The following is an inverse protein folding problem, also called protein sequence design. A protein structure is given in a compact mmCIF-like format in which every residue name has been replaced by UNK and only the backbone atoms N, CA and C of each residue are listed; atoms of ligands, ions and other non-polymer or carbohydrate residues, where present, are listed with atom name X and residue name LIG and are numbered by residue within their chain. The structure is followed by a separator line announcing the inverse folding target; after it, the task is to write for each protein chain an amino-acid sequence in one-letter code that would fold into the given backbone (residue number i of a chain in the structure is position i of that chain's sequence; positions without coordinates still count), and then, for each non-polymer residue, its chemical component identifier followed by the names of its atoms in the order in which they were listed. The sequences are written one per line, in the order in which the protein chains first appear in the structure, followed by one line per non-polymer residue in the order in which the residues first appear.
data_IF_789546418639
#
_entry.id   IF_789546418639
#
_cell.length_a   1.000
_cell.length_b   1.000
_cell.length_c   1.000
_cell.angle_alpha   90.00
_cell.angle_beta   90.00
_cell.angle_gamma   90.00
#
_symmetry.space_group_name_H-M   'P 1'
#
loop_
_entity.id
_entity.type
_entity.pdbx_description
1 polymer ?
#
# COMPACT_ATOMS: atom_id res chain seq x y z
N UNK A 1 7.56 0.80 2.18
CA UNK A 1 8.78 1.32 2.38
C UNK A 1 8.80 2.38 3.94
N UNK A 2 9.26 2.17 4.72
CA UNK A 2 9.72 3.21 6.11
C UNK A 2 10.61 4.04 5.47
N UNK A 3 11.80 3.76 6.38
CA UNK A 3 13.51 4.55 6.53
C UNK A 3 13.73 4.69 5.16
N UNK A 4 13.55 3.81 3.97
CA UNK A 4 13.93 3.80 2.49
C UNK A 4 13.49 5.02 2.25
N UNK A 5 12.77 5.50 2.40
CA UNK A 5 11.86 7.21 1.96
C UNK A 5 13.07 8.20 2.39
N UNK A 6 13.92 8.17 3.17
CA UNK A 6 15.10 8.83 3.37
C UNK A 6 16.42 8.68 3.07
N UNK A 7 16.61 7.23 3.30
CA UNK A 7 17.92 6.54 2.33
C UNK A 7 17.82 6.28 1.38
N UNK A 8 17.21 5.95 0.66
CA UNK A 8 16.96 5.00 -0.60
C UNK A 8 17.70 6.17 -1.66
N UNK A 9 18.53 5.88 -2.64
CA UNK A 9 18.49 7.13 -3.97
C UNK A 9 17.23 7.16 -4.75
N UNK A 10 16.75 6.37 -5.07
CA UNK A 10 15.06 6.72 -5.47
C UNK A 10 14.07 7.50 -4.80
N UNK A 11 14.01 7.26 -3.70
CA UNK A 11 12.77 8.07 -3.19
C UNK A 11 13.76 9.16 -2.42
N UNK A 12 14.62 9.30 -2.45
CA UNK A 12 15.70 11.26 -2.35
C UNK A 12 14.99 11.49 -4.31
N UNK A 13 15.09 10.81 -4.77
CA UNK A 13 14.67 11.43 -6.56
C UNK A 13 13.19 11.97 -6.31
N UNK A 14 11.95 10.56 -6.13
CA UNK A 14 10.57 10.92 -5.53
C UNK A 14 10.46 12.42 -4.94
N UNK A 15 11.21 12.47 -3.74
CA UNK A 15 10.98 13.78 -2.88
C UNK A 15 11.96 14.70 -2.98
N UNK A 16 12.60 14.76 -4.04
CA UNK A 16 13.58 15.82 -4.21
C UNK A 16 13.16 17.12 -4.16
N UNK A 17 12.01 17.57 -4.62
CA UNK A 17 11.16 18.70 -4.06
C UNK A 17 11.55 19.09 -2.55
N UNK A 18 10.64 18.09 -2.07
CA UNK A 18 11.08 18.11 -0.03
C UNK A 18 12.37 18.37 0.04
N UNK A 19 13.08 17.48 -0.10
CA UNK A 19 14.56 17.92 0.84
C UNK A 19 15.15 18.73 -0.35
N UNK A 20 15.32 19.61 -1.31
CA UNK A 20 15.60 20.91 -1.50
C UNK A 20 15.05 21.68 -0.71
N UNK A 21 14.22 21.92 -0.19
CA UNK A 21 13.11 22.98 0.26
C UNK A 21 12.17 23.50 -0.65
N UNK A 22 11.80 22.97 -1.50
CA UNK A 22 11.06 23.77 -2.85
C UNK A 22 9.61 22.70 -2.48
N UNK A 23 9.18 22.36 -0.90
CA UNK A 23 8.03 21.05 -0.91
C UNK A 23 6.69 21.65 -1.97
N UNK A 24 6.65 22.83 -2.05
CA UNK A 24 5.70 23.27 -2.94
C UNK A 24 5.34 22.79 -4.37
N UNK A 25 6.35 22.76 -5.02
CA UNK A 25 6.45 22.04 -6.10
C UNK A 25 6.36 20.11 -6.26
N UNK A 26 6.38 19.74 -4.72
CA UNK A 26 6.32 18.18 -5.20
C UNK A 26 5.20 18.26 -5.50
N UNK A 27 4.55 17.21 -6.66
CA UNK A 27 3.09 16.76 -6.67
C UNK A 27 3.46 15.27 -6.54
N UNK A 28 2.04 14.77 -5.34
CA UNK A 28 2.90 13.09 -4.91
C UNK A 28 1.98 12.32 -6.12
N UNK A 29 1.36 12.93 -7.32
CA UNK A 29 0.95 12.22 -8.61
C UNK A 29 2.42 12.12 -9.77
N UNK A 30 3.27 13.09 -9.04
CA UNK A 30 4.39 12.46 -9.89
C UNK A 30 4.87 10.86 -9.89
N UNK A 31 4.69 10.13 -11.06
CA UNK A 31 5.47 8.57 -10.99
C UNK A 31 7.10 8.73 -11.22
N UNK A 32 7.36 9.60 -11.32
CA UNK A 32 9.09 9.76 -11.84
C UNK A 32 10.07 8.72 -10.90
N UNK A 33 10.50 8.13 -11.07
CA UNK A 33 11.44 7.62 -9.70
C UNK A 33 10.78 6.51 -9.43
N UNK A 34 9.44 6.35 -9.08
CA UNK A 34 8.64 5.44 -7.94
C UNK A 34 8.90 4.29 -8.12
N UNK A 35 9.17 3.39 -9.77
CA UNK A 35 9.28 2.28 -10.15
C UNK A 35 10.56 2.11 -9.84
N UNK A 36 11.20 2.31 -9.58
CA UNK A 36 12.88 2.26 -9.45
C UNK A 36 13.34 2.14 -8.00
N UNK A 37 12.63 2.41 -7.18
CA UNK A 37 12.75 2.71 -5.43
C UNK A 37 12.98 0.82 -5.23
N UNK A 38 14.44 0.67 -3.85
CA UNK A 38 14.67 -0.06 -3.89
C UNK A 38 14.09 -0.44 -1.83
N UNK A 39 13.73 -1.38 -1.64
CA UNK A 39 13.06 -1.65 -0.27
C UNK A 39 14.11 -2.40 0.45
N UNK A 40 13.91 -2.47 1.78
CA UNK A 40 14.78 -2.94 2.27
C UNK A 40 13.90 -4.56 3.14
N UNK A 41 14.53 -5.98 2.09
CA UNK A 41 14.14 -6.88 2.30
C UNK A 41 13.80 -7.76 3.14
N UNK A 42 11.81 -7.39 3.31
CA UNK A 42 11.00 -7.70 4.51
C UNK A 42 9.72 -8.30 4.32
N UNK A 43 9.14 -9.48 5.38
CA UNK A 43 7.59 -9.37 5.12
C UNK A 43 6.54 -8.48 4.97
N UNK A 44 7.14 -7.05 4.98
CA UNK A 44 6.30 -6.18 5.35
C UNK A 44 6.31 -5.12 3.53
N UNK A 45 7.35 -5.87 2.68
CA UNK A 45 7.87 -5.16 1.18
C UNK A 45 6.91 -5.44 0.31
N UNK A 46 6.19 -5.08 -0.34
CA UNK A 46 5.53 -4.91 -1.74
C UNK A 46 6.54 -4.93 -2.99
N UNK A 47 6.78 -6.12 -3.90
CA UNK A 47 7.88 -6.14 -5.04
C UNK A 47 6.96 -5.36 -6.06
N UNK A 48 5.67 -5.10 -6.03
CA UNK A 48 5.00 -4.57 -7.00
C UNK A 48 5.05 -2.49 -6.86
N UNK A 49 4.94 -1.95 -7.68
CA UNK A 49 4.49 -0.62 -7.66
C UNK A 49 2.57 -0.25 -7.82
N UNK A 50 2.65 0.36 -6.56
CA UNK A 50 0.55 0.16 -6.76
C UNK A 50 0.91 1.62 -6.61
N UNK A 51 0.04 2.18 -7.58
CA UNK A 51 -0.63 3.52 -7.82
C UNK A 51 -1.16 3.73 -6.34
N UNK A 52 -2.27 2.95 -6.26
CA UNK A 52 -3.13 2.87 -5.33
C UNK A 52 -3.48 1.70 -4.94
N UNK A 53 -3.90 1.23 -3.54
CA UNK A 53 -3.74 0.38 -2.61
C UNK A 53 -5.58 0.82 -2.31
N UNK A 54 -6.36 -0.43 -2.63
CA UNK A 54 -7.43 -0.56 -2.74
C UNK A 54 -8.33 -1.93 -2.14
N UNK A 55 -9.64 -1.71 -1.71
CA UNK A 55 -10.57 -2.93 -1.55
C UNK A 55 -11.59 -2.84 -1.89
N UNK A 56 -12.15 -3.96 -2.09
CA UNK A 56 -13.99 -3.68 -2.19
C UNK A 56 -14.79 -4.72 -1.84
N UNK A 57 -15.30 -3.61 -1.32
CA UNK A 57 -16.87 -4.18 -0.07
C UNK A 57 -17.19 -5.93 -0.82
N UNK A 58 -17.92 -6.37 0.35
CA UNK A 58 -18.41 -7.97 0.14
C UNK A 58 -19.46 -7.53 0.73
N UNK A 59 -19.42 -6.94 2.26
CA UNK A 59 -20.72 -7.11 2.86
C UNK A 59 -20.85 -4.99 3.35
N UNK A 60 -22.03 -4.78 3.15
CA UNK A 60 -21.70 -3.11 4.14
C UNK A 60 -21.41 -2.87 5.37
N UNK A 61 -20.52 -1.80 5.08
CA UNK A 61 -19.88 -1.76 6.48
C UNK A 61 -19.25 0.10 6.27
N UNK A 62 -19.28 0.82 7.40
CA UNK A 62 -18.93 2.19 7.30
C UNK A 62 -18.31 2.54 8.68
N UNK A 63 -18.44 3.98 9.00
CA UNK A 63 -17.92 4.27 10.48
C UNK A 63 -18.76 3.13 11.56
N UNK A 64 -17.67 3.08 12.67
CA UNK A 64 -17.82 1.96 13.68
C UNK A 64 -17.85 0.46 13.66
N UNK A 65 -17.92 -0.05 12.39
CA UNK A 65 -17.60 -1.34 11.72
C UNK A 65 -16.53 -1.92 11.97
N UNK A 66 -15.48 -1.08 12.52
CA UNK A 66 -13.86 -1.86 12.20
C UNK A 66 -13.23 -1.83 11.12
N UNK A 67 -13.82 -0.81 10.28
CA UNK A 67 -13.62 -0.31 8.94
C UNK A 67 -12.07 0.55 8.41
N UNK A 68 -11.69 0.61 7.17
CA UNK A 68 -10.66 1.81 7.37
C UNK A 68 -11.09 3.47 7.82
N UNK A 69 -9.64 3.53 8.37
CA UNK A 69 -9.74 5.53 8.28
C UNK A 69 -7.97 5.70 7.53
N UNK A 70 -8.57 7.16 7.07
CA UNK A 70 -7.90 7.80 6.08
C UNK A 70 -7.54 9.00 6.61
N UNK A 71 -5.86 9.47 6.33
CA UNK A 71 -5.84 10.85 6.68
C UNK A 71 -5.96 11.41 5.45
N UNK A 72 -6.92 12.39 4.86
CA UNK A 72 -7.07 12.45 3.25
C UNK A 72 -6.80 14.05 2.81
N UNK A 73 -5.07 13.83 3.27
CA UNK A 73 -4.63 14.65 2.85
C UNK A 73 -3.14 13.85 2.41
N UNK A 74 -3.22 13.52 0.80
CA UNK A 74 -1.74 12.90 0.24
C UNK A 74 -0.30 13.60 0.75
N UNK A 75 -0.81 14.90 0.61
CA UNK A 75 0.40 15.85 0.94
C UNK A 75 1.07 15.54 2.63
N UNK A 76 0.49 14.98 2.83
CA UNK A 76 0.75 14.88 4.24
C UNK A 76 2.29 13.87 4.59
N UNK A 77 2.82 13.62 3.80
CA UNK A 77 3.50 12.42 3.41
C UNK A 77 4.61 14.06 3.78
N UNK A 78 4.79 15.14 2.64
CA UNK A 78 5.90 16.21 3.27
C UNK A 78 5.94 16.60 4.74
N UNK A 79 4.84 16.59 5.58
CA UNK A 79 4.95 17.11 6.84
C UNK A 79 5.51 15.71 7.73
N UNK A 80 5.14 14.45 7.32
CA UNK A 80 6.17 13.48 7.56
C UNK A 80 7.93 13.48 7.21
N UNK A 81 7.96 13.88 6.54
CA UNK A 81 9.69 13.96 5.89
C UNK A 81 10.30 14.17 6.65
N UNK A 82 9.51 16.05 6.68
CA UNK A 82 10.17 17.00 7.55
C UNK A 82 10.43 16.94 9.10
N UNK A 83 9.36 16.15 9.63
CA UNK A 83 9.26 15.99 11.24
C UNK A 83 10.27 15.36 11.66
N UNK A 84 10.60 14.31 10.55
CA UNK A 84 12.24 13.69 11.46
C UNK A 84 13.12 14.53 11.28
N UNK A 85 13.27 15.50 10.91
CA UNK A 85 14.38 16.60 10.56
C UNK A 85 14.22 17.72 11.60
N UNK A 86 13.81 17.96 11.96
CA UNK A 86 13.70 18.68 13.33
C UNK A 86 14.27 18.42 14.39
N UNK A 87 15.11 19.75 15.16
CA UNK A 87 16.18 19.59 16.05
C UNK A 87 15.35 18.87 17.34
N UNK A 88 14.28 18.55 17.48
CA UNK A 88 14.18 17.79 18.84
C UNK A 88 13.56 16.82 18.71
N UNK A 89 14.34 15.76 17.46
CA UNK A 89 14.36 14.50 17.25
C UNK A 89 15.58 14.25 17.28
N UNK A 90 15.95 13.17 18.26
CA UNK A 90 16.81 12.18 18.62
C UNK A 90 17.82 11.96 16.89
N UNK A 91 19.07 12.26 17.28
CA UNK A 91 20.13 12.37 15.57
C UNK A 91 19.40 10.91 15.06
N UNK A 92 19.29 9.41 16.19
CA UNK A 92 18.90 8.46 15.65
C UNK A 92 18.03 7.70 15.30
N UNK A 93 16.74 8.80 15.47
CA UNK A 93 15.38 8.84 15.18
C UNK A 93 14.92 9.19 13.91
N UNK A 94 13.83 8.60 13.18
CA UNK A 94 12.88 8.95 12.31
C UNK A 94 11.49 8.75 12.47
N UNK A 95 11.08 9.56 13.55
CA UNK A 95 10.30 9.69 14.52
C UNK A 95 8.73 8.49 14.56
N UNK A 96 10.11 6.80 14.42
CA UNK A 96 9.21 5.82 14.48
C UNK A 96 9.23 5.00 13.43
N UNK A 97 9.46 5.41 12.22
CA UNK A 97 10.58 4.83 11.02
C UNK A 97 11.61 3.26 11.67
N UNK A 98 11.43 2.08 11.14
CA UNK A 98 12.21 1.02 11.20
C UNK A 98 12.15 0.36 9.92
N UNK A 99 13.52 -0.36 9.76
CA UNK A 99 13.70 -1.25 8.73
C UNK A 99 12.45 -2.39 8.61
N UNK A 100 11.81 -3.09 7.36
CA UNK A 100 11.09 -4.14 7.28
C UNK A 100 9.85 -3.81 8.35
N UNK A 101 9.33 -2.31 8.61
CA UNK A 101 7.72 -2.28 9.04
C UNK A 101 6.90 -1.08 7.87
N UNK A 102 5.88 -1.21 8.21
CA UNK A 102 5.31 0.17 7.91
C UNK A 102 5.50 1.67 8.52
N UNK A 103 5.32 2.66 7.64
CA UNK A 103 5.81 4.01 8.44
C UNK A 103 4.86 4.42 9.17
N UNK A 104 5.21 3.98 10.59
CA UNK A 104 4.26 4.77 11.85
C UNK A 104 3.71 6.10 11.99
N UNK A 105 2.23 6.23 12.21
CA UNK A 105 2.20 7.73 12.34
C UNK A 105 1.45 7.87 13.52
N UNK A 106 2.17 8.33 14.81
CA UNK A 106 1.95 8.33 16.06
C UNK A 106 1.40 9.72 16.78
N UNK A 107 0.94 10.20 17.82
CA UNK A 107 0.56 10.93 18.62
C UNK A 107 1.90 11.88 19.07
N UNK A 108 2.81 11.04 19.33
CA UNK A 108 3.92 12.39 19.54
C UNK A 108 4.70 12.85 18.95
N UNK A 109 4.87 12.39 17.09
CA UNK A 109 5.45 12.91 16.56
C UNK A 109 4.71 13.84 15.33
N UNK A 110 3.41 12.92 15.07
CA UNK A 110 2.24 13.41 14.08
C UNK A 110 0.57 13.83 15.07
N UNK A 111 0.66 14.35 16.05
CA UNK A 111 -0.42 14.76 16.03
C UNK A 111 -1.37 15.97 15.52
N UNK A 112 -0.80 16.90 14.65
CA UNK A 112 -1.62 17.60 14.07
C UNK A 112 -2.42 16.62 12.70
N UNK A 113 -1.36 15.93 11.63
CA UNK A 113 -2.02 15.39 10.95
C UNK A 113 -3.03 14.14 11.53
N UNK A 114 -3.13 13.31 12.57
CA UNK A 114 -3.74 12.39 13.39
C UNK A 114 -5.24 13.40 13.59
N UNK A 115 -5.24 14.59 14.00
CA UNK A 115 -6.50 15.29 13.57
C UNK A 115 -7.55 15.44 12.42
N UNK A 116 -6.86 15.10 11.59
CA UNK A 116 -7.63 14.84 10.24
C UNK A 116 -8.04 13.07 10.28
N UNK A 117 -7.36 12.56 10.90
CA UNK A 117 -8.09 10.81 10.66
C UNK A 117 -9.38 10.70 10.61
N UNK A 118 -9.97 10.14 9.78
CA UNK A 118 -11.69 9.94 9.44
C UNK A 118 -11.80 8.78 9.06
N UNK A 119 -12.79 8.00 9.69
CA UNK A 119 -13.75 6.83 8.69
C UNK A 119 -13.87 6.95 7.18
N UNK A 120 -13.93 6.64 6.63
CA UNK A 120 -14.07 6.11 5.04
C UNK A 120 -16.14 6.28 5.06
N UNK A 121 -16.71 6.34 4.35
CA UNK A 121 -18.29 6.43 3.98
C UNK A 121 -19.04 4.75 4.09
N UNK A 122 -19.85 5.07 4.69
CA UNK A 122 -21.17 3.89 4.50
C UNK A 122 -20.70 3.18 2.96
N UNK A 123 -20.18 2.03 2.72
CA UNK A 123 -20.12 1.33 1.80
C UNK A 123 -20.58 -0.23 1.54
N UNK A 124 -21.51 -0.47 0.57
CA UNK A 124 -22.10 -1.44 0.14
C UNK A 124 -21.42 -2.55 -1.02
N UNK A 125 -21.94 -4.12 -0.59
CA UNK A 125 -21.37 -5.09 -1.59
C UNK A 125 -21.31 -4.53 -2.97
N UNK A 126 -19.99 -4.43 -3.27
CA UNK A 126 -19.65 -3.95 -4.65
C UNK A 126 -19.41 -2.90 -4.96
N UNK A 127 -19.31 -2.11 -3.64
CA UNK A 127 -18.46 -0.63 -3.38
C UNK A 127 -16.76 -0.99 -3.41
N UNK A 128 -16.58 0.22 -3.81
CA UNK A 128 -14.56 0.16 -3.92
C UNK A 128 -14.23 1.47 -3.39
N UNK A 129 -13.01 1.54 -2.54
CA UNK A 129 -11.95 2.61 -1.94
C UNK A 129 -11.27 2.32 -2.28
N UNK A 130 -10.12 3.48 -2.89
CA UNK A 130 -8.87 3.58 -3.27
C UNK A 130 -8.17 4.40 -2.42
N UNK A 131 -6.77 4.72 -2.43
CA UNK A 131 -6.09 5.66 -1.24
C UNK A 131 -4.80 5.63 -2.16
N UNK A 132 -4.25 6.93 -2.23
CA UNK A 132 -2.62 6.93 -2.65
C UNK A 132 -1.86 6.04 -1.91
N UNK A 133 -0.55 5.73 -2.20
CA UNK A 133 0.45 5.04 -1.76
C UNK A 133 1.23 5.66 -0.63
N UNK A 134 1.00 6.70 -0.36
CA UNK A 134 1.58 7.78 0.63
C UNK A 134 0.72 8.26 1.42
N UNK A 135 -0.83 7.87 1.12
CA UNK A 135 -1.87 8.18 2.12
C UNK A 135 -1.66 7.21 3.86
N UNK A 136 -1.70 7.98 4.86
CA UNK A 136 -1.66 7.42 5.71
C UNK A 136 -2.87 7.00 6.05
N UNK A 137 -3.16 5.48 6.37
CA UNK A 137 -4.70 4.44 6.57
C UNK A 137 -4.04 3.94 8.15
N UNK A 138 -5.60 3.46 8.57
CA UNK A 138 -5.43 3.16 9.50
C UNK A 138 -6.81 1.86 9.60
N UNK A 139 -7.36 1.18 10.67
CA UNK A 139 -8.10 0.01 10.65
C UNK A 139 -9.01 0.61 11.68
N UNK A 140 -10.13 0.66 11.89
CA UNK A 140 -10.34 1.37 13.45
C UNK A 140 -10.21 -0.01 14.68
N UNK A 141 -10.42 0.65 15.59
CA UNK A 141 -9.50 -0.34 16.69
C UNK A 141 -10.41 -1.15 17.35
N UNK A 142 -12.05 -1.29 16.95
CA UNK A 142 -12.69 -1.48 17.54
C UNK A 142 -13.87 -2.14 16.60
N UNK A 143 -14.84 -2.78 16.48
CA UNK A 143 -15.51 -3.34 15.10
C UNK A 143 -16.97 -3.46 16.15
N UNK A 144 -18.12 -2.16 16.35
CA UNK A 144 -19.36 -1.83 17.19
C UNK A 144 -20.18 -2.19 16.10
N UNK A 145 -20.36 -2.61 14.79
CA UNK A 145 -21.28 -3.02 14.06
C UNK A 145 -21.91 -4.50 14.24
N UNK A 146 -23.14 -4.44 13.75
CA UNK A 146 -24.11 -6.29 13.73
C UNK A 146 -23.24 -6.83 12.97
N UNK A 147 -22.87 -6.92 11.97
CA UNK A 147 -22.55 -7.55 10.28
C UNK A 147 -20.91 -8.09 10.35
N UNK A 148 -20.73 -8.49 10.01
CA UNK A 148 -19.08 -8.84 9.49
C UNK A 148 -18.96 -7.36 8.38
N UNK A 149 -17.87 -6.95 8.37
CA UNK A 149 -16.70 -6.39 7.44
C UNK A 149 -15.62 -7.04 6.60
N UNK A 150 -16.00 -7.99 5.44
CA UNK A 150 -15.61 -8.28 4.95
C UNK A 150 -15.31 -7.14 3.26
N UNK A 151 -14.01 -7.94 2.72
CA UNK A 151 -13.20 -7.29 1.73
C UNK A 151 -12.46 -8.07 1.03
N UNK A 152 -12.28 -7.86 -0.39
CA UNK A 152 -11.03 -8.19 -0.87
C UNK A 152 -10.25 -7.04 -1.27
N UNK A 153 -8.88 -7.58 -0.97
CA UNK A 153 -7.81 -6.34 -1.22
C UNK A 153 -7.04 -6.50 -2.72
N UNK A 154 -7.25 -5.18 -3.63
CA UNK A 154 -7.73 -5.29 -5.14
C UNK A 154 -6.95 -3.70 -5.70
N UNK A 155 -5.45 -3.73 -5.63
CA UNK A 155 -5.04 -3.18 -5.44
C UNK A 155 -4.77 -2.29 -6.92
N UNK A 156 -4.22 -0.77 -7.57
CA UNK A 156 -3.76 -0.89 -9.07
C UNK A 156 -2.91 -0.43 -9.06
N UNK A 157 -2.32 -1.51 -9.78
CA UNK A 157 -0.45 -1.92 -10.51
C UNK A 157 -0.91 -1.52 -11.98
N UNK A 158 -0.13 -0.16 -12.11
CA UNK A 158 0.13 -0.37 -13.78
C UNK A 158 0.91 -0.96 -14.37
N UNK A 159 1.36 -1.63 -15.78
CA UNK A 159 2.15 -2.44 -16.48
C UNK A 159 3.49 -1.11 -16.58
N UNK A 160 4.42 -1.94 -15.77
CA UNK A 160 5.86 -0.88 -15.43
C UNK A 160 7.11 -2.27 -15.60
N UNK A 161 8.08 -1.97 -16.15
CA UNK A 161 9.09 -3.17 -15.69
C UNK A 161 8.87 -3.88 -14.49
N UNK A 162 9.01 -3.07 -13.56
CA UNK A 162 8.81 -3.51 -12.15
C UNK A 162 8.08 -4.92 -12.04
N UNK A 163 6.63 -3.97 -12.24
CA UNK A 163 5.35 -5.32 -12.33
C UNK A 163 5.01 -6.34 -13.17
N UNK A 164 5.96 -6.00 -14.05
CA UNK A 164 5.59 -7.14 -15.43
C UNK A 164 6.83 -8.40 -14.85
N UNK A 165 8.43 -7.87 -14.32
CA UNK A 165 9.04 -8.75 -13.84
C UNK A 165 8.46 -9.72 -12.69
N UNK A 166 7.66 -8.95 -11.77
CA UNK A 166 6.58 -9.83 -10.77
C UNK A 166 5.85 -10.76 -11.46
N UNK A 167 5.07 -10.04 -12.08
CA UNK A 167 4.23 -11.55 -13.26
C UNK A 167 4.89 -12.55 -13.36
N UNK A 168 6.06 -12.97 -13.47
CA UNK A 168 6.65 -14.01 -13.89
C UNK A 168 6.16 -15.33 -12.49
N UNK A 169 6.89 -15.09 -11.36
CA UNK A 169 6.64 -15.54 -10.27
C UNK A 169 5.55 -15.48 -9.74
N UNK A 170 4.70 -14.82 -9.69
CA UNK A 170 3.04 -14.42 -9.41
C UNK A 170 2.40 -15.91 -10.28
N UNK A 171 2.20 -15.38 -11.60
CA UNK A 171 1.76 -16.52 -12.53
C UNK A 171 2.35 -18.42 -12.07
N UNK A 172 3.61 -18.11 -12.15
CA UNK A 172 4.00 -19.96 -11.47
C UNK A 172 3.51 -20.30 -10.25
N UNK A 173 3.33 -19.45 -9.24
CA UNK A 173 2.27 -19.50 -7.56
C UNK A 173 1.04 -19.31 -7.72
N UNK A 174 0.66 -18.87 -8.90
CA UNK A 174 -1.10 -19.07 -9.19
C UNK A 174 -1.57 -20.25 -10.12
N UNK A 175 -0.44 -21.13 -11.03
CA UNK A 175 -0.49 -22.30 -11.54
C UNK A 175 -0.53 -23.41 -10.48
N UNK A 176 1.11 -23.10 -9.49
CA UNK A 176 0.54 -23.98 -8.77
C UNK A 176 -0.16 -24.07 -7.55
N UNK A 177 -0.94 -23.00 -7.20
CA UNK A 177 -1.83 -22.50 -5.79
C UNK A 177 -1.23 -22.32 -4.51
N UNK A 178 -0.21 -22.00 -4.52
CA UNK A 178 1.66 -21.72 -3.83
C UNK A 178 0.66 -20.00 -3.73
N UNK A 179 1.54 -19.43 -2.10
CA UNK A 179 0.81 -18.34 -1.68
C UNK A 179 1.93 -17.40 -2.65
N UNK A 180 1.35 -15.89 -2.81
CA UNK A 180 1.89 -15.66 -3.43
C UNK A 180 3.43 -14.90 -3.10
N UNK A 181 4.11 -14.27 -3.74
CA UNK A 181 5.47 -14.51 -3.99
C UNK A 181 5.62 -13.96 -2.32
N UNK A 182 4.72 -12.44 -2.46
CA UNK A 182 4.93 -11.39 -1.19
C UNK A 182 4.60 -11.61 0.04
N UNK A 183 3.83 -12.84 -0.11
CA UNK A 183 3.55 -13.18 1.31
C UNK A 183 4.05 -14.46 1.88
N UNK A 184 3.68 -14.99 3.09
CA UNK A 184 4.39 -16.36 3.80
C UNK A 184 3.92 -17.04 3.14
N UNK A 185 5.08 -18.22 2.76
CA UNK A 185 4.56 -19.13 1.94
C UNK A 185 3.22 -20.72 2.72
N UNK A 186 2.88 -20.40 3.62
CA UNK A 186 1.47 -21.64 3.97
C UNK A 186 0.89 -21.85 3.26
N UNK A 187 0.91 -21.89 1.67
CA UNK A 187 0.40 -22.49 -0.09
C UNK A 187 -0.85 -23.64 0.73
N UNK A 188 -1.98 -23.09 1.68
CA UNK A 188 -3.17 -23.66 1.90
C UNK A 188 -3.56 -24.29 0.74
N UNK A 189 -3.59 -23.25 -0.37
CA UNK A 189 -4.96 -23.84 -1.68
C UNK A 189 -4.40 -24.71 -2.28
N UNK A 190 -3.15 -25.41 -2.26
CA UNK A 190 -2.81 -26.41 -3.04
C UNK A 190 -3.32 -27.32 -3.81
N UNK A 191 -4.20 -28.15 -2.55
CA UNK A 191 -4.90 -28.49 -2.50
C UNK A 191 -6.86 -28.25 -2.31
N UNK A 192 -7.22 -27.36 -2.65
CA UNK A 192 -8.48 -27.08 -2.02
C UNK A 192 -9.53 -27.49 -3.70
N UNK A 193 -10.36 -28.19 -3.41
CA UNK A 193 -11.26 -28.02 -4.48
C UNK A 193 -11.77 -27.02 -4.86
N UNK A 194 -11.66 -26.43 -6.04
CA UNK A 194 -12.90 -25.18 -6.28
C UNK A 194 -11.66 -24.00 -6.53
N UNK A 195 -10.81 -24.04 -6.24
CA UNK A 195 -9.24 -23.22 -6.33
C UNK A 195 -9.90 -22.69 -8.05
N UNK A 196 -9.39 -21.38 -8.72
CA UNK A 196 -9.56 -21.11 -9.12
C UNK A 196 -8.32 -21.57 -9.94
N UNK A 197 -8.54 -21.15 -11.27
CA UNK A 197 -7.42 -21.82 -12.45
C UNK A 197 -7.06 -20.92 -13.77
N UNK A 198 -6.32 -21.57 -14.15
CA UNK A 198 -5.82 -20.74 -15.60
C UNK A 198 -7.08 -20.58 -16.62
N UNK A 199 -8.30 -21.96 -16.23
CA UNK A 199 -9.22 -21.36 -17.79
C UNK A 199 -10.39 -20.43 -16.86
N UNK A 200 -10.30 -20.21 -15.72
CA UNK A 200 -11.18 -18.91 -14.99
C UNK A 200 -10.79 -17.42 -15.18
N UNK A 201 -9.70 -17.44 -16.29
CA UNK A 201 -9.16 -16.33 -16.51
C UNK A 201 -9.77 -15.79 -18.13
N UNK A 202 -10.40 -14.85 -18.11
CA UNK A 202 -10.49 -13.69 -19.60
C UNK A 202 -9.23 -13.54 -19.98
N UNK A 203 -8.85 -13.34 -21.49
CA UNK A 203 -8.15 -13.02 -22.10
C UNK A 203 -7.55 -11.64 -21.36
N UNK A 204 -7.90 -10.69 -20.99
CA UNK A 204 -7.40 -9.49 -19.86
C UNK A 204 -7.28 -10.02 -18.70
N UNK A 205 -7.41 -10.87 -18.03
CA UNK A 205 -6.94 -11.61 -17.02
C UNK A 205 -5.52 -12.63 -17.18
N UNK A 206 -5.42 -13.20 -18.00
CA UNK A 206 -4.46 -13.89 -18.66
C UNK A 206 -3.11 -12.68 -18.95
N UNK A 207 -3.90 -11.43 -19.39
CA UNK A 207 -2.87 -10.13 -19.76
C UNK A 207 -1.99 -9.74 -18.53
N UNK A 208 -2.84 -9.24 -17.92
CA UNK A 208 -2.94 -8.52 -16.08
C UNK A 208 -1.85 -10.06 -15.36
N UNK A 209 -2.26 -11.35 -15.40
CA UNK A 209 -1.52 -12.15 -14.92
C UNK A 209 -0.19 -12.58 -15.80
N UNK A 210 0.48 -11.95 -16.81
CA UNK A 210 1.23 -12.31 -17.02
C UNK A 210 1.89 -13.45 -18.55
N UNK A 211 0.34 -14.53 -18.38
CA UNK A 211 0.01 -15.25 -19.71
C UNK A 211 0.14 -15.18 -21.19
N UNK A 212 -0.27 -14.20 -20.75
CA UNK A 212 -0.83 -13.40 -22.31
C UNK A 212 0.36 -11.91 -22.79
N UNK A 213 0.77 -11.69 -23.87
CA UNK A 213 1.37 -10.37 -24.17
C UNK A 213 0.60 -9.21 -24.18
N UNK A 214 0.71 -8.21 -24.00
CA UNK A 214 -0.33 -6.68 -23.84
C UNK A 214 -0.51 -6.04 -25.55
#
# INVERSE_FOLDING_TARGET
GSIERWIDKEYQKVYRHVFSGNWRDYDPFDAKYRTEISEIPSPAVSHVFRTFQGWTALTEQGPNDGTLKLIPIVRNIVYTLYRALLDDVPENSLCGASPGRALDTNPEWHDLPLRALVSIPLLYPGDTIWWHPDLTHAVEGHHAGNNFSNVMYIGASPLCKKNSDYLKIQGERFLSGESAPDFSAEDYEVNYNGRATLDDLTDLGKKQMGFMPW
#
